data_IF_319555299935
#
_entry.id   IF_319555299935
#
_cell.length_a   1.000
_cell.length_b   1.000
_cell.length_c   1.000
_cell.angle_alpha   90.00
_cell.angle_beta   90.00
_cell.angle_gamma   90.00
#
_symmetry.space_group_name_H-M   'P 1'
#
loop_
_entity.id
_entity.type
_entity.pdbx_description
1 polymer ?
#
# COMPACT_ATOMS: atom_id res chain seq x y z
N UNK A 1 -22.17 -36.59 23.54
CA UNK A 1 -23.08 -35.26 22.21
C UNK A 1 -22.58 -34.42 22.32
N UNK A 2 -21.20 -34.40 22.75
CA UNK A 2 -20.66 -32.42 22.70
C UNK A 2 -19.77 -32.28 21.60
N UNK A 3 -19.04 -33.28 20.93
CA UNK A 3 -18.25 -32.42 19.67
C UNK A 3 -18.94 -32.24 18.31
N UNK A 4 -19.70 -32.91 18.12
CA UNK A 4 -20.98 -32.75 16.76
C UNK A 4 -21.19 -31.18 16.95
N UNK A 5 -21.47 -30.94 18.28
CA UNK A 5 -22.58 -29.31 18.37
C UNK A 5 -21.43 -28.47 18.13
N UNK A 6 -20.46 -28.68 18.98
CA UNK A 6 -19.12 -27.93 18.92
C UNK A 6 -18.62 -27.98 17.49
N UNK A 7 -18.50 -28.50 16.66
CA UNK A 7 -17.85 -28.38 15.32
C UNK A 7 -19.17 -27.72 14.63
N UNK A 8 -20.58 -28.16 14.50
CA UNK A 8 -21.51 -26.94 13.94
C UNK A 8 -21.48 -26.09 14.22
N UNK A 9 -21.65 -25.65 15.50
CA UNK A 9 -21.23 -24.59 15.96
C UNK A 9 -19.90 -23.22 15.42
N UNK A 10 -18.89 -24.02 15.59
CA UNK A 10 -18.15 -23.30 14.98
C UNK A 10 -17.59 -23.30 13.34
N UNK A 11 -18.11 -23.94 12.74
CA UNK A 11 -18.69 -24.21 10.72
C UNK A 11 -19.71 -22.95 10.99
N UNK A 12 -20.64 -22.59 12.02
CA UNK A 12 -21.93 -21.44 11.38
C UNK A 12 -21.18 -20.54 11.90
N UNK A 13 -20.26 -20.34 13.06
CA UNK A 13 -19.28 -18.78 12.92
C UNK A 13 -18.34 -18.76 11.79
N UNK A 14 -17.31 -19.73 11.06
CA UNK A 14 -16.97 -19.46 9.91
C UNK A 14 -17.52 -19.13 8.70
N UNK A 15 -18.88 -19.82 8.78
CA UNK A 15 -19.62 -19.21 7.31
C UNK A 15 -20.19 -17.91 7.71
N UNK A 16 -20.23 -17.31 9.07
CA UNK A 16 -20.67 -15.91 8.98
C UNK A 16 -19.46 -14.61 8.58
N UNK A 17 -18.06 -15.39 9.21
CA UNK A 17 -17.45 -14.89 8.99
C UNK A 17 -16.96 -14.70 7.88
N UNK A 18 -16.97 -15.52 6.89
CA UNK A 18 -16.61 -15.80 5.56
C UNK A 18 -17.78 -14.55 4.82
N UNK A 19 -19.32 -14.68 5.02
CA UNK A 19 -20.03 -13.95 4.57
C UNK A 19 -20.50 -12.42 4.93
N UNK A 20 -19.36 -12.32 6.30
CA UNK A 20 -18.85 -10.47 6.27
C UNK A 20 -17.61 -10.35 5.35
N UNK A 21 -16.69 -10.79 4.79
CA UNK A 21 -15.72 -10.85 4.41
C UNK A 21 -16.41 -10.65 2.83
N UNK A 22 -17.17 -11.44 2.65
CA UNK A 22 -17.88 -11.56 0.88
C UNK A 22 -18.10 -9.98 1.00
N UNK A 23 -19.20 -9.68 2.10
CA UNK A 23 -19.81 -8.28 1.99
C UNK A 23 -18.56 -7.00 2.09
N UNK A 24 -18.26 -7.16 2.63
CA UNK A 24 -16.95 -5.83 2.56
C UNK A 24 -15.99 -5.90 1.34
N UNK A 25 -15.54 -7.18 0.58
CA UNK A 25 -15.22 -7.18 -0.45
C UNK A 25 -15.74 -6.47 -1.52
N UNK A 26 -17.11 -6.96 -1.22
CA UNK A 26 -18.41 -6.27 -2.69
C UNK A 26 -18.16 -4.61 -2.20
N UNK A 27 -18.33 -4.18 -0.94
CA UNK A 27 -18.26 -2.56 -0.89
C UNK A 27 -17.05 -2.06 -1.29
N UNK A 28 -15.90 -2.44 -1.16
CA UNK A 28 -14.50 -1.99 -1.63
C UNK A 28 -14.33 -2.45 -3.06
N UNK A 29 -15.35 -3.07 -3.79
CA UNK A 29 -15.08 -3.00 -4.87
C UNK A 29 -16.23 -1.99 -5.51
N UNK A 30 -17.32 -1.37 -4.91
CA UNK A 30 -17.92 -0.51 -5.08
C UNK A 30 -16.65 0.68 -5.53
N UNK A 31 -16.00 1.11 -3.94
CA UNK A 31 -15.61 2.27 -3.89
C UNK A 31 -14.52 2.52 -4.80
N UNK A 32 -13.92 0.85 -5.56
CA UNK A 32 -12.80 0.86 -6.85
C UNK A 32 -13.18 1.21 -7.95
N UNK A 33 -14.28 0.92 -8.15
CA UNK A 33 -15.55 1.19 -9.07
C UNK A 33 -15.99 2.50 -9.34
N UNK A 34 -15.58 3.64 -8.01
CA UNK A 34 -16.18 5.11 -8.22
C UNK A 34 -14.69 5.60 -7.60
N UNK A 35 -13.97 5.20 -7.56
CA UNK A 35 -12.47 5.43 -7.56
C UNK A 35 -11.70 6.45 -9.30
N UNK A 36 -11.88 7.77 -9.36
CA UNK A 36 -11.10 8.11 -10.43
C UNK A 36 -9.26 7.59 -9.97
N UNK A 37 -8.82 7.06 -10.63
CA UNK A 37 -7.54 6.32 -10.32
C UNK A 37 -6.80 7.64 -10.06
N UNK A 38 -6.88 8.54 -11.05
CA UNK A 38 -5.87 9.54 -11.37
C UNK A 38 -5.74 10.77 -10.70
N UNK A 39 -6.94 10.60 -9.62
CA UNK A 39 -6.97 11.46 -8.39
C UNK A 39 -7.23 11.04 -7.18
N UNK A 40 -6.90 9.57 -6.74
CA UNK A 40 -6.85 8.71 -5.87
C UNK A 40 -5.10 9.18 -5.01
N UNK A 41 -5.63 8.28 -3.54
CA UNK A 41 -4.79 8.91 -2.46
C UNK A 41 -3.55 7.72 -2.49
N UNK A 42 -2.29 8.03 -2.74
CA UNK A 42 -1.47 7.15 -2.58
C UNK A 42 -0.71 7.49 -1.57
N UNK A 43 -0.05 6.22 -0.78
CA UNK A 43 1.07 6.18 -0.12
C UNK A 43 2.10 5.65 -0.34
N UNK A 44 3.36 6.54 -0.40
CA UNK A 44 4.55 5.67 -1.05
C UNK A 44 5.48 5.50 0.32
N UNK A 45 6.08 4.16 0.57
CA UNK A 45 7.15 4.46 1.91
C UNK A 45 8.42 3.91 1.00
N UNK A 46 9.26 4.29 1.40
CA UNK A 46 10.80 4.18 1.65
C UNK A 46 11.18 4.13 2.56
N UNK A 47 11.36 2.49 3.11
CA UNK A 47 12.15 2.26 4.28
C UNK A 47 14.10 2.49 3.55
N UNK A 48 14.92 3.20 4.78
CA UNK A 48 16.48 3.58 3.79
C UNK A 48 16.93 2.15 4.36
N UNK A 49 17.97 1.94 3.16
CA UNK A 49 18.85 0.66 3.86
C UNK A 49 19.90 0.92 5.06
N UNK A 50 19.86 2.20 5.35
CA UNK A 50 21.04 2.47 6.12
C UNK A 50 20.63 3.78 7.37
N UNK A 51 19.29 3.07 8.26
CA UNK A 51 18.68 3.65 9.11
C UNK A 51 19.40 3.63 10.35
N UNK A 52 20.38 2.52 10.11
CA UNK A 52 21.32 1.90 11.22
C UNK A 52 22.53 2.95 11.72
N UNK A 53 22.43 3.93 10.48
CA UNK A 53 24.05 4.92 9.94
C UNK A 53 22.95 6.03 9.96
N UNK A 54 21.92 6.09 10.60
CA UNK A 54 21.05 8.12 10.89
C UNK A 54 20.69 8.18 9.69
N UNK A 55 19.83 7.49 8.55
CA UNK A 55 18.69 8.02 7.39
C UNK A 55 17.78 7.53 8.30
N UNK A 56 16.97 8.47 7.46
CA UNK A 56 15.49 8.29 8.18
C UNK A 56 14.24 8.05 6.69
N UNK A 57 13.69 6.49 7.16
CA UNK A 57 12.36 5.84 6.55
C UNK A 57 11.52 7.50 6.21
N UNK A 58 11.07 7.18 5.00
CA UNK A 58 9.95 8.31 5.24
C UNK A 58 8.46 7.72 4.43
N UNK A 59 7.13 8.26 4.70
CA UNK A 59 6.51 8.13 4.42
C UNK A 59 5.15 9.49 3.76
N UNK A 60 5.12 9.20 2.64
CA UNK A 60 4.76 10.00 1.84
C UNK A 60 3.30 9.84 1.40
N UNK A 61 2.16 10.41 1.68
CA UNK A 61 0.84 10.66 0.95
C UNK A 61 0.63 11.64 0.13
N UNK A 62 -0.32 11.39 -1.00
CA UNK A 62 -0.33 12.24 -2.36
C UNK A 62 -1.74 11.47 -2.72
N UNK A 63 -2.66 13.02 -2.84
CA UNK A 63 -3.27 12.90 -3.67
C UNK A 63 -3.48 13.59 -5.32
N UNK A 64 -3.30 12.44 -6.21
CA UNK A 64 -3.40 12.57 -7.76
C UNK A 64 -2.75 11.60 -8.01
N UNK A 65 -2.22 11.73 -9.10
CA UNK A 65 -1.69 10.13 -10.02
C UNK A 65 -0.40 9.26 -9.34
N UNK A 66 -0.44 8.51 -9.29
CA UNK A 66 0.22 7.31 -8.99
C UNK A 66 2.12 7.71 -9.40
N UNK A 67 2.25 8.21 -9.98
CA UNK A 67 3.60 8.80 -10.91
C UNK A 67 3.82 10.20 -10.25
N UNK A 68 3.27 11.10 -9.95
CA UNK A 68 3.33 12.40 -8.61
C UNK A 68 3.71 11.86 -7.76
N UNK A 69 3.24 11.20 -6.96
CA UNK A 69 3.01 10.38 -5.83
C UNK A 69 4.62 9.79 -5.71
N UNK A 70 4.99 8.89 -6.48
CA UNK A 70 6.52 8.40 -6.65
C UNK A 70 7.34 9.91 -6.72
N UNK A 71 7.14 10.75 -7.84
CA UNK A 71 8.37 11.59 -7.36
C UNK A 71 8.25 12.56 -6.38
N UNK A 72 6.93 12.73 -5.70
CA UNK A 72 7.22 13.25 -4.67
C UNK A 72 7.73 12.50 -3.16
N UNK A 73 7.42 11.55 -3.26
CA UNK A 73 8.24 10.67 -2.37
C UNK A 73 9.62 10.49 -2.70
N UNK A 74 9.53 10.51 -3.71
CA UNK A 74 11.97 10.57 -4.02
C UNK A 74 12.36 11.61 -3.73
N UNK A 75 11.71 12.72 -3.77
CA UNK A 75 12.01 13.95 -3.84
C UNK A 75 11.82 14.51 -1.87
N UNK A 76 11.43 13.77 -0.97
CA UNK A 76 11.04 14.15 -0.10
C UNK A 76 11.95 12.96 0.84
N UNK A 77 12.07 11.84 0.30
CA UNK A 77 13.39 11.31 1.06
C UNK A 77 14.61 11.35 0.89
N UNK A 78 14.84 12.21 -0.51
CA UNK A 78 16.52 12.90 -0.63
C UNK A 78 16.54 13.86 -0.07
N UNK A 79 15.50 14.78 0.35
CA UNK A 79 15.58 16.04 1.32
C UNK A 79 16.01 15.72 2.27
N UNK A 80 15.44 14.62 2.99
CA UNK A 80 15.27 14.39 4.41
C UNK A 80 16.94 13.51 4.34
N UNK A 81 17.30 12.67 3.54
CA UNK A 81 18.92 12.28 3.63
C UNK A 81 19.83 12.91 3.43
N UNK A 82 19.61 14.25 2.87
CA UNK A 82 20.56 14.94 2.51
C UNK A 82 21.30 14.28 0.86
N UNK A 83 20.75 13.01 0.42
CA UNK A 83 21.22 12.92 -0.88
C UNK A 83 20.55 12.87 -2.19
N UNK A 84 21.61 12.45 -3.28
CA UNK A 84 21.33 12.70 -4.82
C UNK A 84 20.17 11.77 -5.01
N UNK A 85 20.29 10.57 -4.23
CA UNK A 85 19.89 8.98 -4.60
C UNK A 85 18.67 8.49 -3.66
N UNK A 86 18.21 7.42 -4.07
CA UNK A 86 17.26 6.44 -3.23
C UNK A 86 17.60 5.10 -3.15
N UNK A 87 18.80 5.18 -2.16
CA UNK A 87 18.98 3.66 -1.62
C UNK A 87 17.91 3.15 -0.19
N UNK A 88 16.13 2.63 -1.20
CA UNK A 88 15.47 2.90 0.11
C UNK A 88 15.00 1.18 -0.93
N UNK A 89 14.12 0.49 -0.23
CA UNK A 89 13.15 -0.13 -0.37
C UNK A 89 12.21 0.47 -0.49
N UNK A 90 11.27 0.01 -1.26
CA UNK A 90 9.97 1.01 -1.59
C UNK A 90 8.65 0.38 -1.25
N UNK A 91 7.74 0.25 -0.73
CA UNK A 91 6.23 -0.11 -1.02
C UNK A 91 5.30 1.08 -1.71
N UNK A 92 4.11 0.98 -1.95
CA UNK A 92 2.87 1.74 -2.56
C UNK A 92 1.69 1.10 -2.46
N UNK A 93 1.14 2.10 -1.47
CA UNK A 93 -0.64 1.50 -1.71
C UNK A 93 -1.31 2.61 -2.24
N UNK A 94 -2.43 2.07 -2.41
CA UNK A 94 -3.75 2.76 -2.96
C UNK A 94 -4.86 2.97 -1.26
N UNK A 95 -5.35 3.95 -1.53
CA UNK A 95 -6.72 4.57 -0.02
C UNK A 95 -7.83 4.01 -1.46
N UNK A 96 -8.46 3.24 -0.85
CA UNK A 96 -9.66 2.62 -0.96
C UNK A 96 -10.64 2.97 -0.14
N UNK A 97 -11.52 4.21 0.51
CA UNK A 97 -12.15 4.44 1.48
C UNK A 97 -11.17 4.78 2.61
N UNK A 98 -11.17 3.91 3.75
CA UNK A 98 -10.63 4.00 4.54
C UNK A 98 -9.28 2.77 5.09
N UNK A 99 -9.36 2.12 3.60
CA UNK A 99 -8.67 0.75 3.63
C UNK A 99 -7.41 1.32 2.46
N UNK A 100 -6.38 0.64 2.81
CA UNK A 100 -5.01 0.56 1.95
C UNK A 100 -4.44 -0.59 1.71
N UNK A 101 -4.40 -0.38 0.16
CA UNK A 101 -4.19 -1.78 -0.36
C UNK A 101 -2.75 -1.43 -1.18
N UNK A 102 -1.99 -2.71 -0.82
CA UNK A 102 -0.29 -2.46 -1.60
C UNK A 102 -0.83 -2.75 -2.99
N UNK A 103 0.17 -1.92 -3.55
CA UNK A 103 0.31 -2.32 -4.98
C UNK A 103 1.38 -2.52 -6.04
N UNK A 104 1.43 -4.16 -6.22
CA UNK A 104 2.08 -5.12 -6.76
C UNK A 104 3.38 -3.91 -7.37
N UNK A 105 4.45 -4.73 -6.80
CA UNK A 105 5.74 -3.50 -7.62
C UNK A 105 5.64 -3.64 -9.32
N UNK A 106 5.34 -4.72 -10.27
CA UNK A 106 5.24 -4.14 -11.58
C UNK A 106 4.31 -3.36 -12.15
N UNK A 107 3.42 -2.73 -10.87
CA UNK A 107 3.07 -1.40 -11.73
C UNK A 107 3.55 0.37 -11.33
N UNK A 108 4.75 -0.39 -10.21
CA UNK A 108 5.06 1.11 -10.14
C UNK A 108 6.54 1.33 -10.09
N UNK A 109 6.77 0.16 -10.50
CA UNK A 109 8.41 0.27 -10.39
C UNK A 109 9.15 1.08 -11.91
N UNK A 110 8.40 1.18 -13.16
CA UNK A 110 8.69 2.13 -13.99
C UNK A 110 8.72 3.62 -13.74
N UNK A 111 7.88 3.95 -12.58
CA UNK A 111 8.11 5.18 -11.95
C UNK A 111 9.80 5.53 -11.30
N UNK A 112 10.08 4.23 -10.86
CA UNK A 112 11.51 4.93 -10.29
C UNK A 112 12.49 5.72 -11.12
N UNK A 113 12.72 6.60 -11.16
CA UNK A 113 14.37 6.81 -11.44
C UNK A 113 15.59 5.95 -11.26
N UNK A 114 15.87 4.91 -12.24
CA UNK A 114 17.02 4.59 -11.92
C UNK A 114 18.32 5.44 -11.64
N UNK A 115 18.99 5.18 -10.84
CA UNK A 115 20.20 5.71 -10.92
C UNK A 115 21.29 4.88 -10.74
N UNK A 116 22.14 5.09 -11.59
CA UNK A 116 23.11 4.45 -12.15
C UNK A 116 23.27 3.66 -13.58
N UNK A 117 22.75 3.55 -14.51
CA UNK A 117 23.19 3.57 -15.70
C UNK A 117 24.90 4.37 -15.98
N UNK A 118 25.70 4.12 -15.77
CA UNK A 118 27.04 4.95 -16.28
C UNK A 118 28.01 3.66 -16.54
#
# INVERSE_FOLDING_TARGET
MHIESYLRNFLNKKIKDCEVGIRSTKELLRVLEQTNIDEATYIVHFKSLWEDDGEESTRTEYRGTLKDAMERAETEFKSTNRRSDVQADCSVNICLGDNQYQIPKAYWEKFRKRYGEV
#
